data_IF_182973806350
#
_entry.id   IF_182973806350
#
_cell.length_a   1.000
_cell.length_b   1.000
_cell.length_c   1.000
_cell.angle_alpha   90.00
_cell.angle_beta   90.00
_cell.angle_gamma   90.00
#
_symmetry.space_group_name_H-M   'P 1'
#
loop_
_entity.id
_entity.type
_entity.pdbx_description
1 polymer ?
#
# COMPACT_ATOMS: atom_id res chain seq x y z
N UNK A 1 4.17 18.02 -12.18
CA UNK A 1 4.19 16.55 -12.68
C UNK A 1 5.17 15.80 -11.30
N UNK A 2 5.88 16.43 -11.19
CA UNK A 2 6.74 16.39 -9.96
C UNK A 2 5.62 16.05 -8.43
N UNK A 3 4.65 16.93 -8.29
CA UNK A 3 3.75 16.98 -7.13
C UNK A 3 2.84 15.49 -7.51
N UNK A 4 2.65 14.98 -8.57
CA UNK A 4 1.25 13.67 -8.70
C UNK A 4 2.87 12.43 -8.48
N UNK A 5 3.98 12.28 -8.67
CA UNK A 5 4.86 11.35 -8.68
C UNK A 5 4.91 11.47 -6.85
N UNK A 6 5.34 12.94 -6.64
CA UNK A 6 5.82 12.94 -4.90
C UNK A 6 4.47 12.08 -4.28
N UNK A 7 3.45 12.46 -4.56
CA UNK A 7 1.79 11.88 -4.01
C UNK A 7 1.84 10.32 -4.17
N UNK A 8 1.92 9.95 -5.49
CA UNK A 8 2.32 8.45 -5.78
C UNK A 8 3.29 7.57 -4.74
N UNK A 9 5.04 8.35 -4.72
CA UNK A 9 5.21 7.93 -3.92
C UNK A 9 5.23 7.43 -2.46
N UNK A 10 4.36 8.63 -1.52
CA UNK A 10 3.66 9.29 -0.57
C UNK A 10 2.95 7.91 -0.40
N UNK A 11 1.91 7.86 -1.11
CA UNK A 11 0.88 6.67 -1.04
C UNK A 11 1.75 5.04 -0.91
N UNK A 12 2.59 5.01 -1.48
CA UNK A 12 2.83 3.72 -1.37
C UNK A 12 3.89 3.41 -0.04
N UNK A 13 4.85 4.32 -0.12
CA UNK A 13 5.54 4.22 1.33
C UNK A 13 4.27 4.05 2.21
N UNK A 14 3.44 4.75 2.48
CA UNK A 14 2.54 4.97 3.56
C UNK A 14 1.77 2.99 3.45
N UNK A 15 1.51 2.68 1.71
CA UNK A 15 0.90 1.50 2.23
C UNK A 15 1.79 0.34 2.80
N UNK A 16 3.38 0.51 2.20
CA UNK A 16 4.44 -0.57 2.36
C UNK A 16 4.73 -0.36 4.41
N UNK A 17 4.53 0.62 4.77
CA UNK A 17 4.56 1.09 6.73
C UNK A 17 3.46 0.10 6.93
N UNK A 18 2.30 0.52 6.63
CA UNK A 18 0.72 -0.68 7.03
C UNK A 18 1.12 -2.03 6.68
N UNK A 19 1.96 -2.47 5.88
CA UNK A 19 1.77 -3.89 5.31
C UNK A 19 3.01 -4.69 6.39
N UNK A 20 4.14 -3.75 6.48
CA UNK A 20 5.25 -4.48 7.65
C UNK A 20 5.26 -3.88 8.65
N UNK A 21 4.42 -2.75 9.45
CA UNK A 21 4.60 -2.60 10.72
C UNK A 21 2.93 -2.98 11.13
N UNK A 22 2.06 -3.49 10.52
CA UNK A 22 0.71 -3.68 10.34
C UNK A 22 0.39 -4.16 11.80
N UNK A 23 1.15 -5.32 11.39
CA UNK A 23 0.69 -6.61 13.65
C UNK A 23 1.11 -5.11 14.72
N UNK A 24 2.37 -4.77 14.51
CA UNK A 24 2.99 -3.53 15.43
C UNK A 24 1.93 -2.67 15.67
N UNK A 25 1.22 -1.81 14.80
CA UNK A 25 0.49 -1.02 14.73
C UNK A 25 -0.91 -1.38 15.51
N UNK A 26 -1.45 -2.85 15.02
CA UNK A 26 -2.58 -3.78 15.84
C UNK A 26 -2.62 -3.95 17.08
N UNK A 27 -1.73 -4.49 17.60
CA UNK A 27 -1.37 -4.90 18.82
C UNK A 27 -1.70 -3.05 19.93
N UNK A 28 -0.53 -2.39 19.32
CA UNK A 28 -0.04 -0.99 20.17
C UNK A 28 -1.67 -0.12 20.17
N UNK A 29 -2.75 -0.19 18.90
CA UNK A 29 -3.81 0.11 19.06
C UNK A 29 -4.98 -0.63 20.09
N UNK A 30 -4.40 -1.75 20.02
CA UNK A 30 -5.37 -3.23 21.12
C UNK A 30 -5.22 -2.30 22.53
N UNK A 31 -3.62 -2.14 22.62
CA UNK A 31 -3.79 -1.61 24.46
C UNK A 31 -3.69 -0.47 24.53
N UNK A 32 -3.25 0.71 23.97
CA UNK A 32 -3.19 1.90 23.79
C UNK A 32 -4.44 3.14 23.43
N UNK A 33 -5.05 2.53 22.81
CA UNK A 33 -6.20 3.42 22.22
C UNK A 33 -7.67 2.78 22.43
N UNK A 34 -8.20 1.51 21.90
CA UNK A 34 -9.50 1.24 22.79
C UNK A 34 -9.35 -0.73 22.65
N UNK A 35 -9.64 -1.04 23.57
CA UNK A 35 -8.96 -2.01 24.02
C UNK A 35 -10.46 -3.36 23.25
N UNK A 36 -10.23 -3.71 21.96
CA UNK A 36 -10.39 -4.51 20.88
C UNK A 36 -9.83 -5.48 20.51
N UNK A 37 -10.04 -6.87 20.30
CA UNK A 37 -8.82 -7.83 19.66
C UNK A 37 -8.32 -7.16 18.51
N UNK A 38 -6.58 -7.44 18.66
CA UNK A 38 -5.66 -7.17 17.18
C UNK A 38 -6.30 -7.12 16.16
N UNK A 39 -6.80 -8.51 15.87
CA UNK A 39 -7.32 -8.47 14.49
C UNK A 39 -8.20 -7.99 13.59
N UNK A 40 -9.32 -7.03 14.26
CA UNK A 40 -9.45 -6.11 13.78
C UNK A 40 -8.96 -5.45 13.53
N UNK A 41 -8.12 -4.75 14.44
CA UNK A 41 -7.43 -3.26 13.92
C UNK A 41 -6.43 -3.52 12.48
N UNK A 42 -6.23 -5.60 12.25
CA UNK A 42 -5.03 -5.94 11.34
C UNK A 42 -6.00 -5.90 10.57
N UNK A 43 -7.08 -6.04 10.37
CA UNK A 43 -7.80 -6.83 9.31
C UNK A 43 -8.22 -5.06 8.54
N UNK A 44 -8.58 -3.82 9.51
CA UNK A 44 -8.79 -2.58 9.03
C UNK A 44 -7.33 -1.98 8.20
N UNK A 45 -6.27 -2.65 9.38
CA UNK A 45 -5.15 -2.20 8.37
C UNK A 45 -4.68 -2.73 6.93
N UNK A 46 -5.01 -3.85 6.87
CA UNK A 46 -4.91 -4.66 5.74
C UNK A 46 -5.67 -4.31 4.34
N UNK A 47 -7.10 -3.69 5.06
CA UNK A 47 -7.88 -3.24 3.93
C UNK A 47 -7.15 -2.31 3.80
N UNK A 48 -6.67 -0.72 4.51
CA UNK A 48 -6.41 0.48 4.13
C UNK A 48 -5.34 0.06 3.16
N UNK A 49 -4.14 -0.64 3.54
CA UNK A 49 -3.41 -0.96 2.00
C UNK A 49 -3.76 -1.61 1.16
N UNK A 50 -4.58 -2.57 0.77
CA UNK A 50 -4.85 -2.63 -0.22
C UNK A 50 -5.80 -1.66 -0.76
N UNK A 51 -6.10 -1.03 -0.36
CA UNK A 51 -7.19 0.39 -1.11
C UNK A 51 -5.86 1.56 -1.70
N UNK A 52 -5.03 1.48 -0.61
CA UNK A 52 -3.95 2.51 -0.74
C UNK A 52 -3.18 2.25 -2.37
N UNK A 53 -2.76 0.50 -2.65
CA UNK A 53 -2.20 0.07 -3.52
C UNK A 53 -2.84 0.15 -5.03
N UNK A 54 -4.28 0.18 -4.37
CA UNK A 54 -4.99 0.03 -5.66
C UNK A 54 -5.04 1.83 -6.05
N UNK A 55 -4.88 2.49 -5.02
CA UNK A 55 -5.02 4.32 -5.63
C UNK A 55 -3.85 4.82 -6.38
N UNK A 56 -2.78 3.89 -5.87
CA UNK A 56 -1.36 4.16 -6.56
C UNK A 56 -1.60 3.62 -8.03
N UNK A 57 -2.04 2.40 -8.18
CA UNK A 57 -2.36 1.79 -9.08
C UNK A 57 -3.20 2.70 -10.39
N UNK A 58 -4.04 3.16 -9.75
CA UNK A 58 -5.36 3.98 -10.58
C UNK A 58 -4.26 5.13 -10.80
N UNK A 59 -3.60 5.87 -9.82
CA UNK A 59 -2.57 7.16 -10.38
C UNK A 59 -1.76 6.68 -11.51
N UNK A 60 -1.07 5.54 -11.59
CA UNK A 60 -0.24 5.19 -12.57
C UNK A 60 -0.56 4.98 -13.76
N UNK A 61 -1.74 4.32 -13.87
CA UNK A 61 -2.66 4.08 -14.99
C UNK A 61 -3.24 5.71 -15.65
N UNK A 62 -3.64 6.27 -14.80
CA UNK A 62 -4.01 7.55 -15.41
C UNK A 62 -2.97 8.71 -15.74
N UNK A 63 -1.54 8.90 -15.27
CA UNK A 63 -0.41 8.69 -15.79
C UNK A 63 -0.11 8.73 -17.36
N UNK A 64 0.05 7.12 -17.78
CA UNK A 64 0.00 6.50 -18.90
C UNK A 64 -0.72 7.22 -19.72
N UNK A 65 -2.36 6.90 -19.51
CA UNK A 65 -2.98 7.18 -20.81
C UNK A 65 -3.04 9.43 -21.00
N UNK A 66 -2.11 9.47 -20.11
CA UNK A 66 -2.01 11.33 -20.27
C UNK A 66 -0.55 11.65 -21.21
N UNK A 67 0.39 10.04 -21.43
CA UNK A 67 1.84 10.53 -21.92
C UNK A 67 2.03 9.48 -22.58
N UNK A 68 1.91 9.14 -23.87
CA UNK A 68 2.21 7.99 -24.86
C UNK A 68 4.13 8.55 -25.38
N UNK A 69 4.75 9.63 -24.99
CA UNK A 69 6.19 9.69 -25.31
C UNK A 69 6.92 9.59 -24.58
N UNK A 70 6.59 9.57 -22.93
CA UNK A 70 7.84 9.94 -21.50
C UNK A 70 8.04 8.63 -20.94
N UNK A 71 7.55 7.43 -21.82
CA UNK A 71 7.08 5.91 -20.69
C UNK A 71 8.36 5.11 -20.71
N UNK A 72 9.10 5.06 -21.35
CA UNK A 72 10.05 4.73 -21.86
C UNK A 72 11.09 4.93 -20.50
N UNK A 73 11.37 5.78 -19.80
CA UNK A 73 12.03 5.69 -18.33
C UNK A 73 11.51 5.66 -17.05
N UNK A 74 10.04 5.41 -16.92
CA UNK A 74 9.33 5.04 -15.94
C UNK A 74 8.66 3.71 -15.64
N UNK A 75 8.64 2.39 -16.75
CA UNK A 75 8.75 1.08 -17.13
C UNK A 75 9.24 0.44 -16.03
N UNK A 76 10.31 0.47 -16.19
CA UNK A 76 10.86 -0.46 -14.92
C UNK A 76 10.47 0.19 -13.35
N UNK A 77 10.11 0.92 -13.39
CA UNK A 77 9.88 1.52 -11.65
C UNK A 77 8.48 1.29 -11.32
N UNK A 78 7.65 1.47 -12.60
CA UNK A 78 6.61 0.86 -12.44
C UNK A 78 6.04 -0.92 -12.31
N UNK A 79 7.04 -1.33 -13.01
CA UNK A 79 6.91 -3.25 -12.81
C UNK A 79 7.29 -3.57 -11.56
N UNK A 80 8.41 -2.87 -10.60
CA UNK A 80 9.02 -2.78 -9.44
C UNK A 80 8.09 -2.73 -8.59
N UNK A 81 7.28 -1.74 -8.44
CA UNK A 81 5.60 -1.06 -8.16
C UNK A 81 5.13 -1.90 -7.80
N UNK A 82 4.70 -2.46 -8.57
CA UNK A 82 3.61 -3.67 -9.12
C UNK A 82 3.78 -4.72 -8.48
N UNK A 83 5.11 -5.66 -8.30
CA UNK A 83 5.81 -6.93 -7.80
C UNK A 83 5.66 -6.53 -6.26
N UNK A 84 6.45 -5.38 -5.92
CA UNK A 84 6.29 -4.81 -4.54
C UNK A 84 4.87 -4.87 -4.09
N UNK A 85 4.13 -4.35 -4.70
CA UNK A 85 2.62 -4.11 -3.84
C UNK A 85 1.84 -5.40 -3.80
N UNK A 86 2.01 -6.18 -5.34
CA UNK A 86 1.36 -7.52 -5.08
C UNK A 86 2.05 -8.46 -3.77
N UNK A 87 3.54 -8.28 -3.85
CA UNK A 87 4.04 -9.57 -2.82
C UNK A 87 3.56 -8.98 -1.11
N UNK A 88 3.47 -7.59 -0.82
CA UNK A 88 3.00 -6.88 0.23
C UNK A 88 1.72 -7.31 0.39
N UNK A 89 0.53 -6.96 -0.53
CA UNK A 89 -0.82 -7.43 -0.27
C UNK A 89 -0.48 -9.32 -0.02
N UNK A 90 -0.26 -9.81 -0.67
CA UNK A 90 -0.22 -11.22 -0.50
C UNK A 90 0.25 -11.70 1.04
N UNK A 91 1.16 -10.71 1.65
CA UNK A 91 1.69 -10.88 2.63
C UNK A 91 1.06 -10.27 3.84
N UNK A 92 0.52 -9.25 3.78
CA UNK A 92 -0.34 -8.92 4.82
C UNK A 92 -1.86 -9.85 4.90
N UNK A 93 -2.28 -10.18 3.94
CA UNK A 93 -3.25 -10.79 4.06
C UNK A 93 -2.94 -12.32 4.42
N UNK A 94 -1.91 -12.85 4.17
CA UNK A 94 -1.73 -14.29 5.15
C UNK A 94 -1.65 -13.93 6.30
N UNK A 95 -0.39 -12.75 6.88
CA UNK A 95 -0.46 -12.45 8.99
C UNK A 95 -2.04 -12.28 9.12
N UNK A 96 -3.01 -11.58 8.36
CA UNK A 96 -4.16 -11.26 8.89
C UNK A 96 -4.85 -12.76 8.66
N UNK A 97 -5.26 -13.65 8.34
CA UNK A 97 -5.72 -14.88 7.92
C UNK A 97 -4.90 -16.20 8.76
N UNK A 98 -4.05 -15.94 9.45
CA UNK A 98 -3.14 -16.40 10.28
C UNK A 98 -3.52 -16.44 12.08
N UNK A 99 -4.41 -15.21 11.65
CA UNK A 99 -5.09 -14.62 13.18
C UNK A 99 -6.13 -14.83 13.20
#
# INVERSE_FOLDING_TARGET
MKKICVWLVGIFLLATILCIFGQGIAYFLSEKVISIYPVYYLTGLTISELVLYLAAGLGVFRLFKKRESSIRRFEPFIVLLFIVSLSAAVWSIFVTAMW
#
